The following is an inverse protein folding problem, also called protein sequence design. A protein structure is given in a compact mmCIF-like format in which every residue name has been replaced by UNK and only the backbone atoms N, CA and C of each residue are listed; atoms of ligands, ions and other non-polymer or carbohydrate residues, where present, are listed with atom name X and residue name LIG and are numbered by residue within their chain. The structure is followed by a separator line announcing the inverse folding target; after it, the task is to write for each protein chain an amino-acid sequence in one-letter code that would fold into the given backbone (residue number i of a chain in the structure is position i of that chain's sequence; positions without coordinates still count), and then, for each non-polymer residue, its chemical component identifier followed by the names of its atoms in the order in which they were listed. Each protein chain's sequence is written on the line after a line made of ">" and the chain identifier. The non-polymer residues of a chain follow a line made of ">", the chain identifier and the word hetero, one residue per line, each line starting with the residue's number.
data_IF_811178252291
#
_entry.id   IF_811178252291
#
_cell.length_a   1.000
_cell.length_b   1.000
_cell.length_c   1.000
_cell.angle_alpha   90.00
_cell.angle_beta   90.00
_cell.angle_gamma   90.00
#
_symmetry.space_group_name_H-M   'P 1'
#
loop_
_entity.id
_entity.type
_entity.pdbx_description
1 polymer ?
#
# COMPACT_ATOMS: atom_id res chain seq x y z
N UNK A 1 15.76 7.34 9.73
CA UNK A 1 14.38 8.37 10.55
C UNK A 1 13.62 7.65 11.32
N UNK A 2 12.97 7.94 12.10
CA UNK A 2 12.33 7.06 12.68
C UNK A 2 11.66 5.59 12.87
N UNK A 3 11.00 5.58 11.56
CA UNK A 3 10.62 4.90 10.57
C UNK A 3 11.31 3.87 10.15
N UNK A 4 12.64 4.28 10.08
CA UNK A 4 13.68 3.04 10.12
C UNK A 4 14.06 2.12 10.77
N UNK A 5 13.85 2.87 12.29
CA UNK A 5 14.83 2.36 13.41
C UNK A 5 13.57 1.68 13.41
N UNK A 6 11.95 1.65 13.36
CA UNK A 6 11.40 0.85 13.62
C UNK A 6 10.95 -0.69 12.94
N UNK A 7 11.42 0.02 11.23
CA UNK A 7 11.12 -0.96 10.47
C UNK A 7 12.03 -2.17 10.85
N UNK A 8 13.45 -1.89 11.20
CA UNK A 8 14.54 -2.37 11.47
C UNK A 8 14.36 -3.31 13.15
N UNK A 9 13.78 -2.82 13.87
CA UNK A 9 13.37 -3.82 15.02
C UNK A 9 12.33 -4.77 14.67
N UNK A 10 11.19 -4.29 13.43
CA UNK A 10 10.28 -5.48 13.23
C UNK A 10 10.70 -6.53 12.25
N UNK A 11 12.00 -6.20 11.49
CA UNK A 11 12.08 -7.01 10.51
C UNK A 11 13.02 -8.04 11.68
N UNK A 12 13.70 -7.62 12.20
CA UNK A 12 14.97 -8.37 13.02
C UNK A 12 14.10 -9.63 13.79
N UNK A 13 12.93 -8.74 14.57
CA UNK A 13 12.53 -10.20 15.07
C UNK A 13 11.20 -10.75 14.07
N UNK A 14 11.27 -10.99 12.89
CA UNK A 14 10.58 -11.42 11.97
C UNK A 14 8.99 -11.47 12.06
N UNK A 15 8.79 -9.69 13.07
CA UNK A 15 7.11 -9.58 13.09
C UNK A 15 6.50 -9.32 11.84
N UNK A 16 5.25 -9.65 11.52
CA UNK A 16 4.58 -9.11 10.13
C UNK A 16 4.05 -7.80 10.93
N UNK A 17 4.07 -7.01 9.30
CA UNK A 17 3.63 -5.33 9.45
C UNK A 17 2.49 -5.37 8.49
N UNK A 18 1.98 -3.80 8.60
CA UNK A 18 1.59 -2.88 7.51
C UNK A 18 1.87 -1.77 7.73
N UNK A 19 1.84 -0.75 6.66
CA UNK A 19 1.75 0.97 6.68
C UNK A 19 0.62 1.10 5.87
N UNK A 20 -0.04 2.11 6.32
CA UNK A 20 -0.81 2.94 5.58
C UNK A 20 -0.19 3.41 4.64
N UNK A 21 -0.58 3.55 3.10
CA UNK A 21 -0.20 4.22 2.04
C UNK A 21 -1.11 4.49 0.54
N UNK A 22 -2.13 5.53 0.92
CA UNK A 22 -3.04 6.04 -0.06
C UNK A 22 -2.81 6.22 -1.28
N UNK A 23 -1.39 7.58 -1.36
CA UNK A 23 -0.81 7.84 -2.35
C UNK A 23 0.38 6.98 -3.00
N UNK A 24 0.78 7.42 -3.93
CA UNK A 24 1.92 6.62 -5.09
C UNK A 24 3.42 7.20 -3.94
N UNK A 25 3.41 8.45 -3.84
CA UNK A 25 4.35 9.49 -3.43
C UNK A 25 4.70 9.01 -1.67
N UNK A 26 3.50 8.60 -1.13
CA UNK A 26 3.72 8.01 0.21
C UNK A 26 4.23 6.86 0.58
N UNK A 27 3.68 5.68 -0.36
CA UNK A 27 4.38 4.32 -0.82
C UNK A 27 5.70 4.52 -1.37
N UNK A 28 6.04 5.70 -2.11
CA UNK A 28 7.69 5.79 -2.76
C UNK A 28 8.60 5.54 -1.52
N UNK A 29 8.18 6.50 -0.40
CA UNK A 29 8.94 7.11 0.60
C UNK A 29 9.18 5.88 1.92
N UNK A 30 7.89 4.96 1.96
CA UNK A 30 8.13 3.99 2.67
C UNK A 30 9.01 2.76 2.08
N UNK A 31 8.85 2.82 0.80
CA UNK A 31 9.53 1.61 -0.09
C UNK A 31 11.10 1.81 -0.24
N UNK A 32 11.76 3.38 -0.02
CA UNK A 32 12.76 3.78 0.17
C UNK A 32 13.24 2.74 1.46
N UNK A 33 12.26 3.37 2.44
CA UNK A 33 13.27 2.68 3.86
C UNK A 33 13.14 1.34 3.95
N UNK A 34 12.02 0.63 2.90
CA UNK A 34 12.02 -0.99 3.29
C UNK A 34 13.33 -1.83 2.25
N UNK A 35 13.62 -0.75 1.34
CA UNK A 35 14.68 -1.16 0.58
C UNK A 35 15.94 -0.81 1.07
N UNK A 36 15.59 -0.13 1.65
CA UNK A 36 17.16 0.38 2.77
C UNK A 36 17.73 -0.49 3.44
N UNK A 37 16.05 -1.00 5.02
CA UNK A 37 16.25 -2.33 5.71
C UNK A 37 16.54 -3.56 5.17
N UNK A 38 15.83 -3.68 3.92
CA UNK A 38 16.50 -4.88 2.90
C UNK A 38 17.78 -5.68 2.69
N UNK A 39 18.34 -4.13 2.77
CA UNK A 39 20.11 -4.46 2.44
C UNK A 39 21.15 -5.20 3.74
N UNK A 40 20.65 -4.70 4.78
CA UNK A 40 20.92 -5.75 6.05
C UNK A 40 20.08 -6.71 6.72
N UNK A 41 18.84 -6.84 5.85
CA UNK A 41 17.97 -7.70 6.76
C UNK A 41 16.75 -7.74 6.33
N UNK A 42 17.03 -9.32 4.95
CA UNK A 42 15.75 -9.59 3.75
C UNK A 42 14.52 -9.54 4.45
N UNK A 43 13.89 -8.86 3.62
CA UNK A 43 12.17 -8.57 3.55
C UNK A 43 11.34 -9.97 3.06
N UNK A 44 12.34 -10.30 2.11
CA UNK A 44 12.30 -12.07 1.79
C UNK A 44 11.17 -13.15 2.53
N UNK A 45 10.34 -13.46 2.46
CA UNK A 45 9.63 -14.34 3.43
C UNK A 45 8.80 -14.03 5.15
N UNK A 46 9.03 -12.63 4.86
CA UNK A 46 8.13 -12.14 6.00
C UNK A 46 7.39 -11.00 5.30
N UNK A 47 6.17 -11.38 6.10
CA UNK A 47 4.31 -11.12 5.70
C UNK A 47 4.94 -9.57 5.69
N UNK A 48 4.57 -8.74 4.82
CA UNK A 48 4.27 -7.54 5.38
C UNK A 48 3.47 -7.11 3.82
N UNK A 49 3.04 -5.58 4.47
CA UNK A 49 1.69 -5.20 3.15
C UNK A 49 1.75 -3.58 3.56
N UNK A 50 1.54 -2.94 2.23
CA UNK A 50 0.78 -2.01 2.09
C UNK A 50 -0.85 -1.75 1.97
N UNK A 51 -1.50 -0.85 3.03
CA UNK A 51 -3.07 -0.61 2.72
C UNK A 51 -3.00 0.68 1.94
N UNK A 52 -4.94 0.84 1.38
CA UNK A 52 -5.39 1.85 0.90
C UNK A 52 -4.81 1.70 -0.74
N UNK A 53 -3.50 2.14 -1.34
CA UNK A 53 -3.05 1.82 -2.27
C UNK A 53 -3.38 2.36 -3.67
N UNK A 54 -4.66 3.26 -3.39
CA UNK A 54 -5.28 3.55 -4.41
C UNK A 54 -4.89 4.73 -5.71
N UNK A 55 -3.12 5.16 -5.32
CA UNK A 55 -3.01 5.89 -6.83
C UNK A 55 -1.76 5.05 -6.89
N UNK A 56 -0.94 3.98 -6.55
CA UNK A 56 0.32 3.08 -6.37
C UNK A 56 -0.09 3.30 -8.74
N UNK A 57 1.71 3.64 -9.05
CA UNK A 57 1.88 4.03 -10.27
C UNK A 57 2.34 1.99 -10.65
N UNK A 58 2.40 1.95 -11.94
CA UNK A 58 3.63 0.72 -11.97
C UNK A 58 4.20 0.51 -11.33
N UNK A 59 5.54 1.53 -11.60
CA UNK A 59 6.73 1.35 -11.10
C UNK A 59 6.50 1.18 -9.54
N UNK A 60 5.96 1.66 -8.58
CA UNK A 60 5.61 1.44 -7.36
C UNK A 60 5.14 0.46 -7.20
N UNK A 61 4.50 -0.93 -7.70
CA UNK A 61 3.93 -1.92 -7.63
C UNK A 61 5.13 -3.13 -8.38
N UNK A 62 5.98 -2.68 -8.99
CA UNK A 62 7.10 -3.67 -9.86
C UNK A 62 7.93 -3.71 -7.90
N UNK A 63 8.02 -2.45 -7.34
CA UNK A 63 8.96 -2.41 -6.04
C UNK A 63 8.32 -3.08 -5.04
N UNK A 64 7.05 -3.12 -5.07
CA UNK A 64 6.36 -3.94 -3.75
C UNK A 64 6.64 -5.56 -4.12
N UNK A 65 6.41 -5.83 -5.63
CA UNK A 65 6.70 -7.39 -6.18
C UNK A 65 7.80 -7.62 -5.93
N UNK A 66 8.71 -6.80 -6.46
CA UNK A 66 10.57 -7.36 -5.86
C UNK A 66 10.83 -7.83 -4.48
N UNK A 67 9.73 -6.96 -3.89
CA UNK A 67 10.33 -6.92 -2.33
C UNK A 67 9.38 -7.95 -1.74
N UNK A 68 8.97 -8.89 -2.37
CA UNK A 68 7.87 -9.70 -2.07
C UNK A 68 6.93 -9.08 -0.58
N UNK A 69 6.14 -8.16 -0.98
CA UNK A 69 5.12 -7.51 -0.33
C UNK A 69 4.06 -7.32 -1.12
N UNK A 70 3.34 -7.09 -0.04
CA UNK A 70 1.17 -7.40 -0.28
C UNK A 70 0.82 -6.55 -0.19
N UNK A 71 -0.45 -6.17 -1.08
CA UNK A 71 -1.06 -4.78 -0.95
C UNK A 71 -3.02 -5.32 -0.34
N UNK A 72 -2.86 -4.85 0.74
CA UNK A 72 -4.66 -4.41 1.02
C UNK A 72 -4.99 -3.11 0.52
N UNK A 73 -6.70 -3.98 0.18
CA UNK A 73 -7.57 -2.10 -0.29
C UNK A 73 -8.81 -2.31 0.37
N UNK A 74 -9.15 -1.05 0.56
CA UNK A 74 -10.55 -1.05 1.43
C UNK A 74 -11.77 -0.35 0.65
N UNK A 75 -12.84 -0.79 1.11
CA UNK A 75 -13.82 -0.21 0.14
C UNK A 75 -14.55 1.77 0.40
N UNK A 76 -13.14 2.18 0.80
CA UNK A 76 -13.25 3.87 0.35
C UNK A 76 -13.60 4.16 -0.96
N UNK A 77 -13.16 3.28 -2.19
CA UNK A 77 -13.74 4.40 -3.26
C UNK A 77 -15.04 3.58 -4.09
N UNK A 78 -15.81 2.63 -3.04
CA UNK A 78 -17.02 2.39 -3.24
C UNK A 78 -18.07 3.71 -2.37
N UNK A 79 -17.23 4.45 -1.43
CA UNK A 79 -18.08 5.65 -0.72
C UNK A 79 -18.06 6.55 -0.89
N UNK A 80 -16.55 6.96 -1.13
CA UNK A 80 -16.07 8.40 -1.45
C UNK A 80 -15.51 8.49 -2.74
N UNK A 81 -15.90 7.61 -3.68
CA UNK A 81 -15.34 7.44 -5.03
C UNK A 81 -15.63 9.04 -5.67
N UNK A 82 -16.55 9.32 -5.72
CA UNK A 82 -17.09 10.36 -6.23
C UNK A 82 -16.37 11.58 -6.15
N UNK A 83 -16.01 11.80 -4.23
CA UNK A 83 -15.34 13.04 -4.31
C UNK A 83 -13.73 12.82 -4.45
N UNK A 84 -13.14 11.49 -4.81
CA UNK A 84 -12.15 11.13 -5.13
C UNK A 84 -11.98 11.09 -7.18
N UNK A 85 -12.72 11.35 -7.68
CA UNK A 85 -13.28 11.89 -8.90
C UNK A 85 -13.17 13.24 -9.04
N UNK A 86 -14.25 13.92 -8.03
CA UNK A 86 -13.72 15.23 -8.25
C UNK A 86 -12.33 15.90 -8.18
N UNK A 87 -11.81 15.47 -6.95
CA UNK A 87 -10.45 16.10 -7.11
C UNK A 87 -9.33 15.63 -7.81
N UNK A 88 -9.19 14.16 -8.08
CA UNK A 88 -8.38 13.77 -8.79
C UNK A 88 -8.49 13.36 -10.60
N UNK A 89 -9.84 13.80 -10.60
CA UNK A 89 -10.17 13.62 -12.55
C UNK A 89 -9.97 11.93 -12.66
N UNK A 90 -10.58 12.03 -14.13
CA UNK A 90 -11.25 10.99 -14.07
C UNK A 90 -10.11 9.91 -14.36
N UNK A 91 -8.92 10.40 -15.46
CA UNK A 91 -7.88 9.20 -15.32
C UNK A 91 -7.64 8.39 -14.01
N UNK A 92 -7.59 9.33 -13.01
CA UNK A 92 -7.17 9.11 -11.72
C UNK A 92 -7.87 7.90 -11.02
N UNK A 93 -9.37 8.02 -11.34
CA UNK A 93 -10.11 7.67 -10.67
C UNK A 93 -10.57 5.75 -11.09
N UNK A 94 -10.20 6.13 -12.75
CA UNK A 94 -10.47 4.75 -13.29
C UNK A 94 -9.69 3.63 -13.43
N UNK A 95 -8.64 3.62 -12.77
CA UNK A 95 -7.37 3.26 -11.86
C UNK A 95 -7.42 2.83 -10.71
N UNK A 96 -8.06 3.53 -9.69
CA UNK A 96 -7.86 3.55 -8.80
C UNK A 96 -9.12 2.68 -7.29
N UNK A 97 -8.22 1.77 -7.05
CA UNK A 97 -7.14 1.58 -6.53
C UNK A 97 -7.10 0.54 -8.00
N UNK A 98 -5.53 0.10 -7.97
CA UNK A 98 -5.32 -0.53 -9.41
C UNK A 98 -5.00 -2.42 -9.54
N UNK A 99 -6.66 -2.62 -9.37
CA UNK A 99 -6.71 -3.84 -8.57
C UNK A 99 -6.27 -4.86 -9.76
N UNK A 100 -6.35 -4.92 -10.93
CA UNK A 100 -6.06 -5.09 -12.11
C UNK A 100 -4.37 -5.90 -12.24
N UNK A 101 -4.02 -4.59 -12.46
CA UNK A 101 -2.56 -4.47 -12.47
C UNK A 101 -2.10 -5.50 -11.08
N UNK A 102 -2.17 -5.11 -9.70
CA UNK A 102 -1.41 -6.03 -8.94
C UNK A 102 -2.39 -7.26 -9.19
N UNK A 103 -3.27 -8.08 -9.35
CA UNK A 103 -3.49 -9.44 -9.35
C UNK A 103 -2.63 -9.41 -10.87
N UNK A 104 -2.04 -9.07 -12.17
CA UNK A 104 -1.22 -9.17 -13.09
C UNK A 104 -0.03 -9.70 -12.85
N UNK A 105 0.47 -8.67 -11.69
CA UNK A 105 1.96 -8.45 -11.33
C UNK A 105 2.27 -9.58 -10.30
N UNK A 106 0.74 -10.72 -9.80
CA UNK A 106 1.02 -11.71 -8.62
C UNK A 106 1.39 -11.21 -7.44
N UNK A 107 0.85 -9.76 -7.00
CA UNK A 107 0.94 -8.90 -5.84
C UNK A 107 -0.06 -9.69 -4.84
N UNK A 108 -0.10 -10.39 -3.88
CA UNK A 108 -1.02 -10.80 -2.57
C UNK A 108 -1.75 -9.80 -2.50
N UNK A 109 -2.90 -9.93 -3.00
CA UNK A 109 -3.96 -9.11 -2.63
C UNK A 109 -5.16 -9.17 -1.39
N UNK A 110 -5.33 -8.74 -0.69
CA UNK A 110 -6.24 -8.28 0.72
C UNK A 110 -7.42 -7.34 0.53
N UNK A 111 -8.06 -7.61 1.43
CA UNK A 111 -9.83 -6.54 1.45
C UNK A 111 -10.01 -6.13 2.59
N UNK A 112 -10.47 -5.60 2.83
CA UNK A 112 -11.05 -4.42 4.20
C UNK A 112 -11.55 -3.30 4.55
N UNK A 113 -12.18 -3.21 5.49
CA UNK A 113 -13.37 -1.85 5.81
C UNK A 113 -12.39 -0.65 6.26
N UNK A 114 -11.30 -0.90 6.94
CA UNK A 114 -10.39 0.20 7.64
C UNK A 114 -11.29 0.98 8.26
N UNK A 115 -12.26 0.52 9.21
CA UNK A 115 -12.73 0.69 10.37
C UNK A 115 -13.93 2.07 9.99
N UNK A 116 -14.48 2.29 11.07
CA UNK A 116 -15.50 3.23 11.03
C UNK A 116 -15.30 4.85 10.30
N UNK A 117 -14.10 4.83 10.57
CA UNK A 117 -13.73 6.59 10.27
C UNK A 117 -13.20 6.82 8.92
N UNK A 118 -12.62 5.70 8.41
CA UNK A 118 -11.93 5.62 6.95
C UNK A 118 -12.88 5.68 5.96
N UNK A 119 -14.11 4.93 5.98
CA UNK A 119 -15.12 4.54 5.85
C UNK A 119 -16.67 4.73 6.03
N UNK A 120 -16.80 5.77 6.31
CA UNK A 120 -18.03 6.45 7.61
C UNK A 120 -19.29 6.31 6.09
N UNK A 121 -20.47 5.81 6.72
CA UNK A 121 -21.40 5.89 5.90
C UNK A 121 -22.33 6.98 6.11
N UNK A 122 -21.65 7.88 7.31
CA UNK A 122 -22.19 9.50 7.30
C UNK A 122 -21.82 10.38 6.11
N UNK A 123 -22.96 10.63 5.47
CA UNK A 123 -23.10 11.68 4.35
C UNK A 123 -23.05 13.14 4.49
#
# INVERSE_FOLDING_TARGET
>A
SQFTAVTKHLVGLRWPFRQHTTFDSTAGRVLNVLEQVNRDAPLKGLRWGLDHCETLSPKTLERVARLGGSINIQNRMSLDGEAFLSKYGAQAAADAPPVARIREMGIPLACGTDANRATSYNP
#
